data_IF_293067523373
#
_entry.id   IF_293067523373
#
_cell.length_a   1.000
_cell.length_b   1.000
_cell.length_c   1.000
_cell.angle_alpha   90.00
_cell.angle_beta   90.00
_cell.angle_gamma   90.00
#
_symmetry.space_group_name_H-M   'P 1'
#
loop_
_entity.id
_entity.type
_entity.pdbx_description
1 polymer ?
#
# COMPACT_ATOMS: atom_id res chain seq x y z
N UNK A 1 24.42 -2.30 57.88
CA UNK A 1 24.54 -2.80 57.04
C UNK A 1 23.75 -3.00 55.78
N UNK A 2 22.61 -2.22 55.64
CA UNK A 2 21.64 -2.63 54.47
C UNK A 2 21.18 -1.71 54.07
N UNK A 3 22.50 -0.67 53.35
CA UNK A 3 21.77 0.03 52.41
C UNK A 3 22.21 -0.26 50.61
N UNK A 4 22.16 -1.47 50.49
CA UNK A 4 22.64 -1.48 49.09
C UNK A 4 21.14 -2.68 48.46
N UNK A 5 20.42 -3.15 49.06
CA UNK A 5 19.46 -3.68 48.95
C UNK A 5 18.24 -2.87 48.46
N UNK A 6 17.75 -1.82 48.96
CA UNK A 6 17.34 -1.24 48.71
C UNK A 6 17.45 -0.08 47.28
N UNK A 7 18.42 0.55 47.28
CA UNK A 7 19.18 0.59 45.54
C UNK A 7 18.86 -0.23 44.54
N UNK A 8 19.09 -1.30 44.84
CA UNK A 8 18.93 -2.25 43.56
C UNK A 8 17.53 -2.55 43.45
N UNK A 9 16.62 -2.68 44.40
CA UNK A 9 15.10 -2.72 44.07
C UNK A 9 14.54 -1.80 43.46
N UNK A 10 14.83 -0.46 43.57
CA UNK A 10 14.65 0.87 42.88
C UNK A 10 15.36 0.78 41.76
N UNK A 11 16.33 0.53 41.27
CA UNK A 11 16.65 0.21 40.00
C UNK A 11 16.33 -0.64 38.88
N UNK A 12 15.30 -1.50 39.28
CA UNK A 12 14.88 -2.72 38.68
C UNK A 12 13.20 -2.29 38.03
N UNK A 13 12.64 -1.27 39.23
CA UNK A 13 11.32 -1.05 39.36
C UNK A 13 11.34 0.16 37.72
N UNK A 14 12.44 0.57 37.00
CA UNK A 14 12.80 1.56 35.84
C UNK A 14 12.58 0.80 34.61
N UNK A 15 13.14 -0.37 34.83
CA UNK A 15 12.94 -1.17 33.14
C UNK A 15 11.66 -1.92 32.91
N UNK A 16 10.33 -1.64 33.47
CA UNK A 16 8.95 -2.07 32.95
C UNK A 16 8.27 -1.45 32.67
N UNK A 17 8.66 -0.04 32.18
CA UNK A 17 7.55 0.93 32.02
C UNK A 17 7.67 0.89 30.41
N UNK A 18 8.21 0.48 29.34
CA UNK A 18 8.30 -0.02 28.22
C UNK A 18 6.97 -0.70 27.60
N UNK A 19 5.80 -0.30 27.46
CA UNK A 19 4.39 -0.70 27.22
C UNK A 19 4.69 -0.63 25.79
N UNK A 20 5.10 -1.52 25.34
CA UNK A 20 4.86 -1.09 23.63
C UNK A 20 3.51 -1.30 23.41
N UNK A 21 3.20 0.38 22.93
CA UNK A 21 1.90 0.76 22.53
C UNK A 21 1.68 0.27 21.01
N UNK A 22 1.66 -1.18 20.41
CA UNK A 22 1.02 -1.27 19.12
C UNK A 22 -0.11 -0.65 18.94
N UNK A 23 -0.33 0.25 18.13
CA UNK A 23 -1.30 1.24 17.68
C UNK A 23 -1.83 0.29 17.10
N UNK A 24 -2.46 -0.42 17.12
CA UNK A 24 -3.72 -0.84 15.98
C UNK A 24 -4.46 0.34 15.01
N UNK A 25 -4.02 -0.06 13.14
CA UNK A 25 -4.18 0.72 12.40
C UNK A 25 -6.06 0.42 12.59
N UNK A 26 -6.81 1.65 12.70
CA UNK A 26 -8.48 1.53 12.31
C UNK A 26 -8.25 1.19 10.96
N UNK A 27 -9.60 0.26 11.33
CA UNK A 27 -10.36 -0.04 9.70
C UNK A 27 -11.18 1.50 9.05
N UNK A 28 -10.75 1.35 8.13
CA UNK A 28 -11.47 2.69 7.26
C UNK A 28 -12.42 2.50 5.97
N UNK A 29 -13.34 2.91 6.20
CA UNK A 29 -14.75 2.12 5.44
C UNK A 29 -15.95 2.04 5.72
N UNK A 30 -16.89 1.40 5.23
CA UNK A 30 -18.42 0.83 6.01
C UNK A 30 -17.74 -0.26 6.30
N UNK A 31 -18.57 -0.48 8.04
CA UNK A 31 -18.68 -1.44 8.98
C UNK A 31 -20.06 -1.80 8.79
N UNK A 32 -20.40 -3.70 8.09
CA UNK A 32 -21.63 -3.45 8.33
C UNK A 32 -22.08 -4.40 9.65
N UNK A 33 -22.32 -4.55 10.10
CA UNK A 33 -23.01 -5.48 11.50
C UNK A 33 -24.02 -6.41 11.26
N UNK A 34 -23.73 -7.79 10.45
CA UNK A 34 -24.60 -8.80 10.33
C UNK A 34 -24.24 -9.61 11.37
N UNK A 35 -25.59 -10.68 11.84
CA UNK A 35 -25.79 -11.45 13.24
C UNK A 35 -24.98 -10.56 14.51
N UNK A 36 -24.66 -9.76 14.68
CA UNK A 36 -24.19 -8.89 15.45
C UNK A 36 -22.38 -9.26 15.95
N UNK A 37 -21.75 -9.54 14.13
CA UNK A 37 -20.70 -9.58 14.02
C UNK A 37 -20.14 -7.97 13.26
N UNK A 38 -18.97 -7.47 13.35
CA UNK A 38 -18.73 -5.98 12.64
C UNK A 38 -17.72 -6.95 11.76
N UNK A 39 -18.62 -6.81 10.11
CA UNK A 39 -17.83 -7.22 9.03
C UNK A 39 -16.95 -5.74 8.17
N UNK A 40 -15.91 -5.53 8.44
CA UNK A 40 -15.31 -4.40 7.85
C UNK A 40 -14.91 -4.64 6.30
N UNK A 41 -15.21 -3.74 5.68
CA UNK A 41 -14.86 -3.51 4.04
C UNK A 41 -13.45 -4.19 3.67
N UNK A 42 -13.83 -4.89 2.32
CA UNK A 42 -12.84 -5.67 2.03
C UNK A 42 -12.74 -5.24 0.62
N UNK A 43 -11.37 -4.91 0.04
CA UNK A 43 -10.89 -4.76 -1.52
C UNK A 43 -11.60 -5.99 -1.67
N UNK A 44 -12.16 -5.44 -3.18
CA UNK A 44 -12.99 -6.51 -4.18
C UNK A 44 -11.67 -7.24 -4.91
N UNK A 45 -12.08 -8.17 -5.77
CA UNK A 45 -11.48 -8.74 -6.46
C UNK A 45 -10.39 -8.24 -7.49
N UNK A 46 -9.51 -8.40 -7.20
CA UNK A 46 -8.22 -7.85 -8.15
C UNK A 46 -7.95 -8.94 -9.19
N UNK A 47 -8.02 -8.52 -10.41
CA UNK A 47 -7.98 -9.15 -11.53
C UNK A 47 -7.49 -8.87 -12.84
N UNK A 48 -6.37 -7.78 -12.90
CA UNK A 48 -5.62 -7.03 -13.21
C UNK A 48 -4.73 -7.19 -14.25
N UNK A 49 -4.35 -7.41 -15.77
CA UNK A 49 -3.05 -6.93 -16.04
C UNK A 49 -2.15 -5.88 -15.85
N UNK A 50 -0.89 -6.08 -15.33
CA UNK A 50 0.24 -5.27 -14.85
C UNK A 50 0.64 -4.70 -16.61
N UNK A 51 1.63 -3.64 -16.38
CA UNK A 51 2.34 -3.24 -17.48
C UNK A 51 3.33 -3.62 -18.04
N UNK A 52 4.12 -5.41 -17.50
CA UNK A 52 4.57 -5.86 -17.82
C UNK A 52 3.52 -7.60 -18.50
N UNK A 53 2.20 -7.52 -18.61
CA UNK A 53 1.25 -8.14 -19.13
C UNK A 53 1.60 -9.44 -18.39
N UNK A 54 1.82 -9.22 -17.36
CA UNK A 54 1.50 -9.81 -16.06
C UNK A 54 -0.19 -9.83 -15.50
N UNK A 55 -0.78 -11.17 -15.28
CA UNK A 55 -1.79 -11.18 -14.09
C UNK A 55 -1.76 -10.77 -12.89
N UNK A 56 -2.23 -9.80 -12.45
CA UNK A 56 -1.98 -9.54 -11.52
C UNK A 56 -3.37 -9.95 -10.18
N UNK A 57 -3.38 -10.47 -9.24
CA UNK A 57 -4.18 -11.15 -8.21
C UNK A 57 -4.62 -10.50 -6.80
N UNK A 58 -5.43 -10.57 -5.59
CA UNK A 58 -5.30 -10.68 -4.56
C UNK A 58 -4.84 -11.07 -3.53
N UNK A 59 -4.13 -12.54 -4.21
CA UNK A 59 -3.12 -13.06 -3.95
C UNK A 59 -1.69 -13.07 -3.91
N UNK A 60 -1.40 -11.79 -4.97
CA UNK A 60 0.13 -11.45 -5.32
C UNK A 60 0.42 -10.36 -4.65
N UNK A 61 -0.81 -9.40 -3.96
CA UNK A 61 -0.71 -8.36 -3.38
C UNK A 61 -0.73 -8.78 -1.70
N UNK A 62 -1.29 -9.74 -1.31
CA UNK A 62 -1.51 -10.62 0.13
C UNK A 62 -0.29 -10.36 1.06
N UNK A 63 0.78 -10.78 0.62
CA UNK A 63 2.05 -10.52 1.42
C UNK A 63 2.73 -9.28 1.62
N UNK A 64 2.03 -7.99 0.71
CA UNK A 64 2.42 -6.51 0.78
C UNK A 64 1.24 -5.24 1.31
N UNK A 65 1.82 -4.73 2.25
CA UNK A 65 1.48 -3.43 2.65
C UNK A 65 1.41 -2.65 0.48
N UNK A 66 0.21 -2.13 0.69
CA UNK A 66 0.41 -1.53 -0.83
C UNK A 66 -0.45 0.14 -1.29
N UNK A 67 0.01 0.91 -1.62
CA UNK A 67 -0.76 2.00 -1.85
C UNK A 67 -1.47 2.08 -3.20
N UNK A 68 -2.74 2.18 -3.19
CA UNK A 68 -3.30 2.19 -4.14
C UNK A 68 -3.40 3.76 -4.92
N UNK A 69 -3.61 3.82 -6.05
CA UNK A 69 -4.36 5.02 -6.57
C UNK A 69 -4.94 4.93 -7.88
N UNK A 70 -5.59 5.63 -8.46
CA UNK A 70 -5.84 5.77 -9.68
C UNK A 70 -5.60 6.89 -10.58
N UNK A 71 -5.48 6.90 -12.12
CA UNK A 71 -4.58 7.54 -12.31
C UNK A 71 -5.43 7.26 -14.24
N UNK A 72 -4.66 8.04 -15.58
CA UNK A 72 -4.66 7.27 -16.47
C UNK A 72 -3.68 8.30 -17.39
N UNK A 73 -3.06 7.67 -18.52
CA UNK A 73 -1.50 8.29 -19.17
C UNK A 73 -2.43 9.63 -19.51
N UNK A 74 -3.19 9.76 -20.41
CA UNK A 74 -3.72 10.94 -21.49
C UNK A 74 -4.42 11.97 -20.40
N UNK A 75 -3.81 11.90 -18.65
CA UNK A 75 -4.79 12.98 -17.70
C UNK A 75 -3.75 14.16 -17.71
N UNK A 76 -4.34 14.96 -18.37
CA UNK A 76 -3.34 16.86 -18.45
C UNK A 76 -3.37 17.30 -17.28
N UNK A 77 -3.99 17.21 -16.14
CA UNK A 77 -4.21 18.39 -15.05
C UNK A 77 -4.02 17.59 -13.42
N UNK A 78 -4.72 16.61 -13.30
CA UNK A 78 -4.16 15.99 -11.56
C UNK A 78 -3.29 15.04 -11.44
N UNK A 79 -3.62 14.05 -12.53
CA UNK A 79 -2.47 13.09 -12.37
C UNK A 79 -1.33 13.37 -12.75
N UNK A 80 -0.44 14.46 -13.21
CA UNK A 80 1.08 14.22 -13.13
C UNK A 80 1.25 15.22 -11.48
N UNK A 81 -0.05 15.85 -10.95
CA UNK A 81 0.71 16.18 -9.67
C UNK A 81 0.36 15.04 -8.86
N UNK A 82 -0.90 13.76 -8.82
CA UNK A 82 -0.52 12.60 -7.90
C UNK A 82 0.62 11.86 -8.39
N UNK A 83 1.26 11.50 -9.71
CA UNK A 83 2.00 10.91 -10.10
C UNK A 83 3.56 11.65 -9.17
N UNK A 84 3.63 12.60 -9.21
CA UNK A 84 4.54 13.69 -8.60
C UNK A 84 4.62 13.08 -6.79
N UNK A 85 3.56 12.80 -6.13
CA UNK A 85 3.18 12.56 -4.99
C UNK A 85 3.88 10.99 -5.01
N UNK A 86 2.97 10.49 -5.79
CA UNK A 86 3.66 8.59 -5.89
C UNK A 86 4.57 8.48 -5.97
N UNK A 87 5.65 9.84 -6.51
CA UNK A 87 7.08 9.22 -6.88
C UNK A 87 7.50 9.14 -5.50
N UNK A 88 7.22 10.47 -4.73
CA UNK A 88 8.05 10.68 -3.50
C UNK A 88 7.99 9.87 -2.36
N UNK A 89 6.94 8.88 -2.25
CA UNK A 89 6.39 7.87 -1.68
C UNK A 89 7.12 6.84 -2.05
N UNK A 90 7.11 6.17 -3.61
CA UNK A 90 8.49 5.74 -3.82
C UNK A 90 9.39 6.00 -3.38
N UNK A 91 9.73 6.70 -3.77
CA UNK A 91 11.87 7.11 -3.33
C UNK A 91 11.55 6.95 -1.55
N UNK A 92 10.98 6.77 -0.45
CA UNK A 92 11.05 6.75 0.90
C UNK A 92 10.66 5.41 0.94
N UNK A 93 9.90 4.52 0.03
CA UNK A 93 9.94 3.09 0.79
C UNK A 93 10.50 2.10 -0.82
N UNK A 94 11.29 2.79 -1.07
CA UNK A 94 11.84 2.13 -2.10
C UNK A 94 12.91 0.93 -2.01
N UNK A 95 13.29 0.70 -0.44
CA UNK A 95 14.08 0.22 0.25
C UNK A 95 13.12 -0.76 1.07
N UNK A 96 12.37 -1.13 0.96
CA UNK A 96 11.46 -1.70 1.91
C UNK A 96 10.41 -2.79 1.29
N UNK A 97 11.13 -4.13 1.21
CA UNK A 97 10.45 -5.22 0.26
C UNK A 97 8.91 -5.46 0.97
N UNK A 98 8.37 -5.16 1.93
CA UNK A 98 7.20 -5.46 2.06
C UNK A 98 5.98 -4.12 1.43
N UNK A 99 6.47 -3.24 1.12
CA UNK A 99 5.71 -2.10 0.83
C UNK A 99 5.76 -2.34 -1.18
N UNK A 100 4.18 -2.56 -1.42
CA UNK A 100 4.54 -1.84 -3.13
C UNK A 100 3.30 -0.43 -3.53
N UNK A 101 3.85 -0.05 -4.49
CA UNK A 101 2.45 0.64 -5.10
C UNK A 101 1.74 0.18 -6.36
N UNK A 102 0.65 0.29 -6.43
CA UNK A 102 -0.22 -0.21 -7.55
C UNK A 102 -1.03 0.70 -7.98
N UNK A 103 -1.33 1.06 -9.24
CA UNK A 103 -1.93 2.51 -10.26
C UNK A 103 -2.77 1.79 -10.51
N UNK A 104 -3.96 1.92 -10.77
CA UNK A 104 -5.17 1.27 -11.54
C UNK A 104 -5.25 2.35 -12.47
N UNK A 105 -5.64 1.96 -13.71
CA UNK A 105 -5.99 2.95 -15.18
C UNK A 105 -7.31 3.19 -15.03
N UNK A 106 -8.02 4.05 -14.93
CA UNK A 106 -9.66 4.08 -15.30
C UNK A 106 -9.82 4.25 -16.94
N UNK A 107 -8.96 4.15 -17.51
CA UNK A 107 -9.21 4.60 -18.89
C UNK A 107 -8.12 3.14 -19.59
N UNK A 108 -8.97 2.39 -19.26
CA UNK A 108 -8.27 0.92 -19.95
C UNK A 108 -8.24 0.70 -21.10
N UNK A 109 -9.05 1.03 -22.38
CA UNK A 109 -9.37 1.63 -23.63
C UNK A 109 -7.86 1.73 -23.96
N UNK A 110 -6.99 2.96 -23.82
CA UNK A 110 -6.09 3.43 -23.98
C UNK A 110 -5.25 2.83 -23.16
N UNK A 111 -4.80 2.51 -21.91
CA UNK A 111 -3.71 2.39 -21.26
C UNK A 111 -3.46 1.02 -21.67
N UNK A 112 -3.65 0.55 -22.62
CA UNK A 112 -2.72 -0.76 -22.53
C UNK A 112 -1.59 -1.49 -21.76
N UNK A 113 -0.78 -2.52 -21.39
CA UNK A 113 -0.14 -3.07 -21.23
C UNK A 113 1.26 -1.97 -21.66
N UNK A 114 1.46 -2.03 -22.95
CA UNK A 114 2.47 -1.54 -23.50
C UNK A 114 2.55 0.43 -22.72
N UNK A 115 1.59 1.07 -23.38
CA UNK A 115 1.79 1.84 -22.73
C UNK A 115 1.51 2.41 -21.74
N UNK A 116 1.54 0.98 -20.89
CA UNK A 116 1.44 1.68 -18.79
C UNK A 116 2.91 1.47 -18.69
N UNK A 117 3.83 0.63 -19.42
CA UNK A 117 5.41 0.29 -19.50
C UNK A 117 5.98 1.54 -20.00
N UNK A 118 5.55 2.11 -20.64
CA UNK A 118 6.45 3.23 -21.07
C UNK A 118 6.03 4.81 -20.20
N UNK A 119 4.84 4.69 -19.64
CA UNK A 119 4.67 5.18 -18.42
C UNK A 119 5.67 5.25 -17.66
N UNK A 120 6.07 4.09 -17.01
CA UNK A 120 6.22 3.78 -16.05
C UNK A 120 7.73 3.86 -15.68
N UNK A 121 8.58 3.74 -17.37
CA UNK A 121 9.96 3.84 -17.63
C UNK A 121 10.41 5.67 -17.68
N UNK A 122 9.19 6.18 -18.43
CA UNK A 122 9.44 7.69 -18.19
C UNK A 122 9.39 8.51 -17.11
N UNK A 123 8.52 7.59 -15.68
CA UNK A 123 8.64 7.87 -14.09
C UNK A 123 10.40 7.64 -13.60
N UNK A 124 11.23 6.94 -14.21
CA UNK A 124 12.02 5.81 -14.11
C UNK A 124 11.81 4.99 -12.46
N UNK A 125 10.61 4.12 -12.79
CA UNK A 125 10.58 3.09 -11.52
C UNK A 125 10.83 1.81 -11.60
N UNK A 126 11.29 0.94 -10.89
CA UNK A 126 11.14 -0.14 -10.90
C UNK A 126 9.90 -0.98 -11.28
N UNK A 127 9.76 -1.81 -11.73
CA UNK A 127 8.63 -2.25 -12.10
C UNK A 127 8.03 -3.44 -11.19
N UNK A 128 8.57 -4.11 -10.11
CA UNK A 128 8.39 -5.07 -9.18
C UNK A 128 7.75 -4.54 -8.32
N UNK A 129 8.15 -2.79 -7.73
CA UNK A 129 8.31 -2.06 -6.88
C UNK A 129 6.80 -1.22 -6.93
N UNK A 130 6.76 -0.72 -8.01
CA UNK A 130 5.52 -0.10 -8.70
C UNK A 130 4.93 -0.72 -9.58
N UNK A 131 3.29 -1.45 -9.28
CA UNK A 131 2.72 -1.63 -10.35
C UNK A 131 1.42 -0.90 -11.04
N UNK A 132 1.55 -0.89 -12.65
CA UNK A 132 0.23 0.39 -13.32
C UNK A 132 -0.05 -1.08 -14.11
N UNK A 133 -1.08 -1.00 -13.41
CA UNK A 133 -2.38 -1.88 -14.31
C UNK A 133 -3.89 -1.72 -14.65
N UNK A 134 -4.09 -2.18 -15.60
CA UNK A 134 -5.05 -2.17 -16.54
C UNK A 134 -6.02 -3.59 -16.31
N UNK A 135 -7.27 -3.23 -16.45
CA UNK A 135 -8.21 -4.68 -16.90
C UNK A 135 -9.91 -4.01 -17.62
N UNK A 136 -10.71 -4.53 -16.88
CA UNK A 136 -12.04 -4.52 -17.51
C UNK A 136 -12.44 -3.21 -16.23
N UNK A 137 -13.00 -2.35 -17.22
CA UNK A 137 -13.99 -1.02 -16.36
C UNK A 137 -14.42 -1.26 -15.37
N UNK A 138 -15.40 -2.26 -15.35
CA UNK A 138 -16.31 -3.01 -14.64
C UNK A 138 -15.90 -3.54 -12.96
N UNK A 139 -14.81 -4.01 -13.33
CA UNK A 139 -13.78 -4.48 -12.07
C UNK A 139 -12.64 -3.64 -11.46
N UNK A 140 -13.15 -2.55 -11.81
CA UNK A 140 -11.79 -0.97 -10.95
C UNK A 140 -13.32 -0.71 -10.35
#
# INVERSE_FOLDING_TARGET
MNFNFLGIAFLVVLFTACKNNQQTLPFLGETIVENGKEIHHKVGQINHYTQDSTLLTNKDLEPYIYVADFFFTSCPSICPKVAKEMLRIYNEVSDNPNVKLVSFTIDPKRDTPERLRLYAENLGVDHKKWLFVTGDKDAT
#
